data_IF_878601562174
#
_entry.id   IF_878601562174
#
_cell.length_a   1.000
_cell.length_b   1.000
_cell.length_c   1.000
_cell.angle_alpha   90.00
_cell.angle_beta   90.00
_cell.angle_gamma   90.00
#
_symmetry.space_group_name_H-M   'P 1'
#
loop_
_entity.id
_entity.type
_entity.pdbx_description
1 polymer ?
#
# COMPACT_ATOMS: atom_id res chain seq x y z
N UNK A 1 -28.74 32.78 -27.54
CA UNK A 1 -27.58 31.75 -26.61
C UNK A 1 -27.91 31.95 -25.60
N UNK A 2 -28.44 30.89 -24.70
CA UNK A 2 -29.43 31.09 -23.32
C UNK A 2 -28.18 31.07 -22.49
N UNK A 3 -28.04 32.39 -21.26
CA UNK A 3 -27.15 32.14 -20.04
C UNK A 3 -27.27 31.04 -19.25
N UNK A 4 -28.35 30.27 -18.89
CA UNK A 4 -28.68 29.57 -18.12
C UNK A 4 -27.52 28.16 -18.36
N UNK A 5 -27.81 27.97 -19.88
CA UNK A 5 -27.03 26.66 -20.11
C UNK A 5 -25.36 26.63 -20.32
N UNK A 6 -25.12 28.09 -20.12
CA UNK A 6 -23.24 28.04 -19.59
C UNK A 6 -23.18 27.94 -18.72
N UNK A 7 -23.73 28.31 -17.50
CA UNK A 7 -23.36 28.09 -16.53
C UNK A 7 -23.55 26.47 -16.18
N UNK A 8 -24.52 25.58 -16.35
CA UNK A 8 -24.81 24.46 -16.40
C UNK A 8 -23.65 23.85 -16.67
N UNK A 9 -22.68 24.18 -18.08
CA UNK A 9 -21.62 23.41 -17.91
C UNK A 9 -20.46 23.84 -17.52
N UNK A 10 -20.43 24.88 -16.81
CA UNK A 10 -18.87 25.49 -16.18
C UNK A 10 -19.07 24.04 -14.84
N UNK A 11 -20.71 24.12 -14.32
CA UNK A 11 -20.44 23.41 -12.65
C UNK A 11 -20.34 22.12 -13.25
N UNK A 12 -20.66 21.41 -14.11
CA UNK A 12 -19.85 19.75 -14.59
C UNK A 12 -18.25 20.19 -15.08
N UNK A 13 -17.91 20.76 -15.57
CA UNK A 13 -16.67 21.00 -15.69
C UNK A 13 -15.85 21.40 -14.46
N UNK A 14 -16.21 21.76 -13.31
CA UNK A 14 -15.50 22.35 -11.90
C UNK A 14 -15.46 20.62 -11.20
N UNK A 15 -16.89 19.92 -11.33
CA UNK A 15 -17.15 18.88 -10.56
C UNK A 15 -15.90 17.43 -11.19
N UNK A 16 -15.58 17.47 -12.43
CA UNK A 16 -14.42 16.57 -12.74
C UNK A 16 -12.78 16.65 -12.67
N UNK A 17 -12.39 18.03 -12.22
CA UNK A 17 -10.88 18.30 -11.88
C UNK A 17 -10.37 17.99 -10.38
N UNK A 18 -11.18 17.39 -9.54
CA UNK A 18 -11.01 17.02 -8.01
C UNK A 18 -11.03 14.92 -7.94
N UNK A 19 -10.20 14.32 -8.84
CA UNK A 19 -10.37 13.15 -8.04
C UNK A 19 -8.71 13.02 -8.41
N UNK A 20 -7.88 13.98 -8.04
CA UNK A 20 -6.53 13.53 -7.53
C UNK A 20 -6.26 12.99 -6.11
N UNK A 21 -6.91 12.13 -5.48
CA UNK A 21 -7.16 11.42 -4.89
C UNK A 21 -5.27 10.64 -4.50
N UNK A 22 -4.66 11.31 -4.48
CA UNK A 22 -3.55 9.83 -3.48
C UNK A 22 -4.18 9.25 -2.68
N UNK A 23 -4.41 8.21 -2.75
CA UNK A 23 -5.08 7.19 -2.14
C UNK A 23 -4.16 6.98 -0.65
N UNK A 24 -4.66 7.21 0.09
CA UNK A 24 -3.63 7.36 1.55
C UNK A 24 -3.70 6.15 2.12
N UNK A 25 -2.24 5.75 1.88
CA UNK A 25 -2.14 4.55 2.20
C UNK A 25 -2.96 3.83 3.69
N UNK A 26 -2.91 2.55 3.99
CA UNK A 26 -3.36 2.17 5.94
C UNK A 26 -2.42 1.92 6.10
N UNK A 27 -2.60 2.69 7.43
CA UNK A 27 -1.47 2.36 8.80
C UNK A 27 -1.20 1.11 8.72
N UNK A 28 -0.17 0.59 9.70
CA UNK A 28 0.39 -0.24 10.02
C UNK A 28 -1.00 -1.08 10.86
N UNK A 29 -1.41 -0.42 11.49
CA UNK A 29 -2.51 -0.95 12.91
C UNK A 29 -3.53 -1.77 11.34
N UNK A 30 -3.72 -1.27 10.45
CA UNK A 30 -4.86 -2.00 9.19
C UNK A 30 -4.02 -2.95 9.14
N UNK A 31 -3.19 -3.85 8.95
CA UNK A 31 -2.72 -4.96 8.97
C UNK A 31 -2.64 -5.62 10.49
N UNK A 32 -3.27 -5.78 11.17
CA UNK A 32 -3.26 -6.25 12.63
C UNK A 32 -2.69 -7.40 12.27
N UNK A 33 -2.88 -8.49 11.44
CA UNK A 33 -2.69 -9.54 11.30
C UNK A 33 -1.21 -10.27 10.83
N UNK A 34 -0.82 -9.03 10.37
CA UNK A 34 0.53 -8.79 10.07
C UNK A 34 1.62 -8.69 11.15
N UNK A 35 1.29 -7.81 11.69
CA UNK A 35 2.11 -7.35 13.16
C UNK A 35 3.00 -8.16 13.82
N UNK A 36 2.70 -9.21 14.22
CA UNK A 36 3.20 -10.08 14.49
C UNK A 36 4.55 -10.65 13.87
N UNK A 37 4.11 -10.54 12.40
CA UNK A 37 5.53 -11.24 11.57
C UNK A 37 6.15 -10.07 11.13
N UNK A 38 5.88 -8.72 11.12
CA UNK A 38 6.76 -7.71 11.06
C UNK A 38 7.91 -7.51 12.27
N UNK A 39 7.85 -8.36 13.58
CA UNK A 39 8.52 -8.27 14.67
C UNK A 39 9.87 -9.27 14.03
N UNK A 40 11.32 -8.46 14.09
CA UNK A 40 11.97 -9.05 13.76
C UNK A 40 12.39 -10.87 14.91
N UNK A 41 12.86 -11.85 14.00
CA UNK A 41 12.70 -12.88 14.29
C UNK A 41 11.94 -14.00 14.58
N UNK A 42 10.49 -13.22 14.34
CA UNK A 42 9.75 -13.99 14.50
C UNK A 42 9.17 -14.96 12.59
N UNK A 43 8.37 -16.29 12.64
CA UNK A 43 8.75 -16.70 11.54
C UNK A 43 7.62 -16.07 10.78
N UNK A 44 7.69 -16.37 9.03
CA UNK A 44 6.88 -15.68 8.32
C UNK A 44 4.80 -16.04 8.24
N UNK A 45 4.36 -15.02 7.87
CA UNK A 45 2.86 -15.66 7.94
C UNK A 45 2.87 -17.30 6.91
N UNK A 46 2.41 -17.92 6.76
CA UNK A 46 1.25 -19.20 6.04
C UNK A 46 0.74 -18.25 5.00
N UNK A 47 1.52 -18.80 3.65
CA UNK A 47 1.15 -18.14 2.57
C UNK A 47 -0.85 -17.93 2.59
N UNK A 48 -1.42 -19.20 3.57
CA UNK A 48 -3.11 -18.67 3.32
C UNK A 48 -3.79 -17.88 4.34
N UNK A 49 -2.73 -17.53 5.29
CA UNK A 49 -3.00 -16.06 6.46
C UNK A 49 -3.87 -15.12 5.66
N UNK A 50 -4.35 -14.91 6.72
CA UNK A 50 -5.38 -13.44 6.52
C UNK A 50 -4.41 -12.03 6.17
N UNK A 51 -3.12 -12.18 6.71
CA UNK A 51 -1.97 -11.46 6.49
C UNK A 51 -1.65 -11.72 4.79
N UNK A 52 -1.68 -12.04 4.50
CA UNK A 52 -0.96 -12.72 3.03
C UNK A 52 -2.03 -12.69 1.87
N UNK A 53 -3.56 -12.99 2.41
CA UNK A 53 -4.37 -12.38 1.55
C UNK A 53 -4.25 -10.77 1.24
N UNK A 54 -4.70 -9.99 2.11
CA UNK A 54 -4.24 -9.00 2.57
C UNK A 54 -2.56 -7.84 1.90
N UNK A 55 -1.80 -8.61 2.32
CA UNK A 55 -0.76 -8.48 1.71
C UNK A 55 -0.53 -8.18 -0.35
N UNK A 56 -1.14 -9.43 -0.68
CA UNK A 56 -1.34 -9.38 -1.97
C UNK A 56 -2.61 -8.72 -2.89
N UNK A 57 -3.39 -8.10 -2.33
CA UNK A 57 -4.99 -6.78 -2.95
C UNK A 57 -3.92 -5.57 -2.60
N UNK A 58 -3.22 -5.52 -1.48
CA UNK A 58 -2.67 -4.24 -1.05
C UNK A 58 -1.47 -3.29 -2.45
N UNK A 59 -1.41 -2.43 -2.84
CA UNK A 59 -0.85 -1.64 -4.03
C UNK A 59 1.06 -2.16 -3.42
N UNK A 60 1.67 -1.80 -4.18
CA UNK A 60 3.42 -1.71 -3.49
C UNK A 60 3.73 -0.96 -3.21
N UNK A 61 2.76 0.50 -3.31
CA UNK A 61 2.84 1.87 -2.65
C UNK A 61 2.75 2.11 -1.27
N UNK A 62 1.54 1.33 -1.11
CA UNK A 62 0.81 0.91 0.62
C UNK A 62 1.87 0.01 0.91
N UNK A 63 2.35 -0.60 0.51
CA UNK A 63 3.11 -1.85 1.56
C UNK A 63 4.45 -1.24 1.64
N UNK A 64 4.85 -0.09 0.86
CA UNK A 64 6.13 0.09 1.22
C UNK A 64 5.97 1.53 1.96
N UNK A 65 4.66 2.36 2.20
CA UNK A 65 4.20 3.54 3.07
C UNK A 65 4.14 2.49 4.53
N UNK A 66 3.14 2.05 4.44
CA UNK A 66 3.28 1.35 5.87
C UNK A 66 4.39 0.26 6.27
N UNK A 67 5.13 -0.08 5.81
CA UNK A 67 6.52 -0.47 6.03
C UNK A 67 7.43 0.59 6.70
N UNK A 68 7.55 1.82 6.31
CA UNK A 68 8.17 2.83 5.89
C UNK A 68 7.72 3.32 7.71
N UNK A 69 6.44 3.96 7.85
CA UNK A 69 5.54 4.79 8.62
C UNK A 69 4.96 3.85 9.70
N UNK A 70 5.64 2.44 10.13
CA UNK A 70 5.26 1.63 11.15
C UNK A 70 5.54 2.11 12.09
N UNK A 71 6.58 3.50 12.86
CA UNK A 71 6.28 4.21 14.26
C UNK A 71 6.95 3.23 14.83
N UNK A 72 8.47 2.00 14.66
CA UNK A 72 8.57 1.05 15.98
C UNK A 72 7.87 0.07 16.05
N UNK A 73 6.74 0.08 15.59
CA UNK A 73 5.96 -1.28 15.79
C UNK A 73 6.58 -2.89 15.15
N UNK A 74 7.08 -2.84 14.42
CA UNK A 74 8.00 -3.91 13.21
C UNK A 74 8.79 -3.60 12.88
N UNK A 75 9.80 -4.53 12.42
CA UNK A 75 10.98 -3.86 12.02
C UNK A 75 11.21 -4.15 10.36
N UNK A 76 11.55 -2.80 9.65
CA UNK A 76 11.13 -2.92 8.49
C UNK A 76 11.67 -3.51 7.50
N UNK A 77 13.36 -4.40 7.48
CA UNK A 77 14.18 -5.32 6.89
C UNK A 77 12.92 -6.68 6.58
N UNK A 78 12.11 -6.89 7.78
CA UNK A 78 11.36 -8.24 7.79
C UNK A 78 9.77 -7.98 7.35
N UNK A 79 9.41 -6.61 7.52
CA UNK A 79 8.16 -6.39 6.50
C UNK A 79 8.60 -5.69 4.95
N UNK A 80 9.74 -5.53 4.69
CA UNK A 80 9.56 -5.61 3.25
C UNK A 80 10.04 -7.34 2.44
N UNK A 81 10.39 -8.05 3.33
CA UNK A 81 10.30 -9.42 2.64
C UNK A 81 8.78 -10.09 2.56
N UNK A 82 7.92 -9.58 3.57
CA UNK A 82 6.21 -10.11 3.56
C UNK A 82 5.73 -10.42 2.01
N UNK A 83 6.05 -9.04 1.19
CA UNK A 83 5.29 -9.57 -0.02
C UNK A 83 5.61 -11.00 -0.63
N UNK A 84 7.08 -10.95 -0.58
CA UNK A 84 7.30 -12.26 -1.80
C UNK A 84 7.38 -13.73 -0.57
N UNK A 85 7.33 -13.38 0.64
CA UNK A 85 6.99 -14.60 1.72
C UNK A 85 5.39 -14.76 1.28
N UNK A 86 4.83 -14.05 1.29
CA UNK A 86 3.56 -14.15 0.54
C UNK A 86 3.08 -14.47 -1.01
N UNK A 87 4.06 -15.31 -1.28
CA UNK A 87 4.18 -15.02 -2.70
C UNK A 87 3.67 -14.41 -4.02
N UNK A 88 3.33 -12.55 -3.47
CA UNK A 88 3.15 -11.35 -4.22
C UNK A 88 4.16 -12.07 -5.11
N UNK A 89 4.16 -11.15 -6.61
CA UNK A 89 5.11 -10.91 -7.61
C UNK A 89 5.74 -9.91 -7.01
N UNK A 90 6.99 -9.76 -7.04
CA UNK A 90 7.85 -8.43 -6.78
C UNK A 90 8.23 -7.68 -7.94
N UNK A 91 8.54 -7.15 -8.99
CA UNK A 91 9.13 -6.58 -9.73
C UNK A 91 10.55 -6.47 -9.78
N UNK A 92 11.71 -6.78 -10.58
CA UNK A 92 13.21 -6.53 -10.34
C UNK A 92 13.18 -5.19 -10.02
N UNK A 93 13.83 -5.19 -9.13
CA UNK A 93 14.36 -3.67 -9.39
C UNK A 93 13.50 -2.57 -8.45
N UNK A 94 12.41 -3.08 -7.22
CA UNK A 94 11.87 -2.74 -6.81
C UNK A 94 12.66 -2.09 -5.49
N UNK A 95 12.06 -0.43 -5.12
CA UNK A 95 12.66 -0.17 -4.27
C UNK A 95 11.80 0.21 -3.01
N UNK A 96 12.02 0.39 -1.74
CA UNK A 96 11.14 1.35 -0.69
C UNK A 96 12.50 1.75 0.06
N UNK A 97 12.38 3.05 0.32
CA UNK A 97 13.22 4.03 0.85
C UNK A 97 14.71 3.44 0.52
N UNK A 98 15.21 3.49 -0.68
CA UNK A 98 16.33 2.91 -1.58
C UNK A 98 17.10 1.73 -0.63
N UNK A 99 16.02 0.77 -0.10
CA UNK A 99 16.18 -0.26 -0.17
C UNK A 99 15.37 -1.18 -0.71
N UNK A 100 16.53 -2.21 -1.78
CA UNK A 100 15.87 -3.46 -2.59
C UNK A 100 14.89 -4.23 -1.77
N UNK A 101 14.00 -4.15 -2.39
CA UNK A 101 12.76 -5.50 -1.86
C UNK A 101 13.09 -6.41 -2.73
N UNK A 102 13.31 -7.68 -1.81
CA UNK A 102 13.40 -8.85 -2.54
C UNK A 102 12.05 -8.91 -3.78
N UNK A 103 12.54 -9.39 -5.22
CA UNK A 103 11.69 -9.34 -6.18
C UNK A 103 12.63 -10.61 -6.79
N UNK A 104 11.13 -11.40 -7.55
CA UNK A 104 11.73 -12.38 -8.32
C UNK A 104 11.73 -12.27 -10.19
#
# INVERSE_FOLDING_TARGET
>A
MDPRNAQLAAFVFLAMVVVANAQACPGLTSYASCLQYGKKGNAFPPANSPCCQKIRTTSEKCLCDTASNNNGLADFDQLIQLPQKCGRTVPKGTYCRGKKVPGW
#
